data_IF_666516018325
#
_entry.id   IF_666516018325
#
_cell.length_a   1.000
_cell.length_b   1.000
_cell.length_c   1.000
_cell.angle_alpha   90.00
_cell.angle_beta   90.00
_cell.angle_gamma   90.00
#
_symmetry.space_group_name_H-M   'P 1'
#
loop_
_entity.id
_entity.type
_entity.pdbx_description
1 polymer ?
#
# COMPACT_ATOMS: atom_id res chain seq x y z
N UNK A 1 11.16 -8.84 -22.39
CA UNK A 1 9.70 -8.15 -22.15
C UNK A 1 10.26 -6.52 -22.18
N UNK A 2 9.52 -5.95 -21.90
CA UNK A 2 9.46 -3.95 -21.55
C UNK A 2 9.94 -4.22 -20.09
N UNK A 3 10.51 -3.03 -19.69
CA UNK A 3 11.18 -2.49 -18.52
C UNK A 3 9.30 -2.17 -17.41
N UNK A 4 8.07 -1.57 -18.52
CA UNK A 4 7.03 -1.73 -17.60
C UNK A 4 6.53 -2.92 -17.44
N UNK A 5 6.87 -3.71 -18.08
CA UNK A 5 5.94 -4.94 -17.71
C UNK A 5 6.36 -5.84 -16.45
N UNK A 6 7.62 -5.65 -16.31
CA UNK A 6 8.09 -6.42 -15.33
C UNK A 6 7.91 -5.46 -14.03
N UNK A 7 7.24 -4.17 -14.18
CA UNK A 7 6.96 -3.11 -12.83
C UNK A 7 5.55 -3.57 -12.70
N UNK A 8 4.74 -4.23 -13.82
CA UNK A 8 3.66 -4.43 -13.57
C UNK A 8 3.59 -5.59 -12.95
N UNK A 9 4.19 -6.73 -13.76
CA UNK A 9 4.03 -7.79 -12.76
C UNK A 9 4.28 -8.41 -11.47
N UNK A 10 5.79 -7.08 -11.13
CA UNK A 10 5.59 -7.15 -9.59
C UNK A 10 4.78 -6.50 -8.32
N UNK A 11 3.88 -5.42 -9.31
CA UNK A 11 2.68 -4.70 -8.74
C UNK A 11 1.52 -5.69 -8.49
N UNK A 12 0.88 -6.49 -10.02
CA UNK A 12 -0.21 -7.59 -9.60
C UNK A 12 0.84 -8.20 -8.70
N UNK A 13 1.76 -9.04 -8.23
CA UNK A 13 1.90 -10.15 -7.41
C UNK A 13 1.78 -9.77 -6.33
N UNK A 14 2.13 -8.38 -5.63
CA UNK A 14 1.89 -7.92 -4.52
C UNK A 14 0.67 -7.68 -3.93
N UNK A 15 -0.17 -7.21 -5.31
CA UNK A 15 -1.82 -7.22 -5.17
C UNK A 15 -2.44 -8.95 -4.68
N UNK A 16 -1.58 -9.82 -6.13
CA UNK A 16 -2.04 -11.38 -5.51
C UNK A 16 -1.81 -11.72 -4.23
N UNK A 17 -0.91 -11.20 -3.59
CA UNK A 17 -0.39 -11.63 -2.24
C UNK A 17 -1.41 -11.27 -1.20
N UNK A 18 -1.60 -10.34 -1.04
CA UNK A 18 -2.64 -9.29 -0.11
C UNK A 18 -4.24 -10.19 -0.01
N UNK A 19 -4.11 -10.40 -1.73
CA UNK A 19 -5.99 -11.00 -1.55
C UNK A 19 -5.48 -12.11 -1.54
N UNK A 20 -4.75 -12.76 -1.66
CA UNK A 20 -4.47 -14.29 -0.82
C UNK A 20 -4.32 -13.92 0.77
N UNK A 21 -3.96 -13.37 1.30
CA UNK A 21 -4.41 -13.18 2.90
C UNK A 21 -5.59 -12.69 3.20
N UNK A 22 -6.10 -11.93 2.76
CA UNK A 22 -7.55 -11.57 3.30
C UNK A 22 -8.53 -12.45 2.49
N UNK A 23 -7.85 -13.56 2.04
CA UNK A 23 -9.39 -14.63 2.38
C UNK A 23 -9.16 -15.49 3.50
N UNK A 24 -10.85 -15.95 3.83
CA UNK A 24 -11.13 -16.38 4.87
C UNK A 24 -10.36 -15.82 6.21
N UNK A 25 -9.99 -14.67 6.19
CA UNK A 25 -10.15 -13.77 7.67
C UNK A 25 -11.26 -13.07 7.66
N UNK A 26 -11.68 -13.29 9.17
CA UNK A 26 -12.46 -12.32 9.83
C UNK A 26 -11.70 -11.01 9.72
N UNK A 27 -13.07 -9.63 9.99
CA UNK A 27 -12.37 -8.33 10.20
C UNK A 27 -11.56 -8.05 11.46
N UNK A 28 -12.53 -9.18 12.78
CA UNK A 28 -11.41 -8.98 14.06
C UNK A 28 -9.80 -9.84 13.66
N UNK A 29 -9.94 -10.97 12.54
CA UNK A 29 -8.60 -11.37 12.93
C UNK A 29 -7.58 -10.25 11.60
N UNK A 30 -8.21 -9.83 10.65
CA UNK A 30 -7.50 -8.33 9.77
C UNK A 30 -7.35 -7.18 10.53
N UNK A 31 -7.80 -6.63 12.11
CA UNK A 31 -7.52 -6.04 12.61
C UNK A 31 -6.32 -5.94 13.75
N UNK A 32 -6.10 -7.22 14.07
CA UNK A 32 -5.89 -7.85 14.97
C UNK A 32 -4.44 -7.35 15.00
N UNK A 33 -3.66 -6.87 16.11
CA UNK A 33 -2.21 -6.75 16.30
C UNK A 33 -1.34 -8.28 16.81
N UNK A 34 -1.17 -8.75 16.03
CA UNK A 34 -0.50 -10.58 16.54
C UNK A 34 -0.05 -10.70 17.54
N UNK A 35 1.32 -10.05 17.94
CA UNK A 35 1.85 -9.76 18.56
C UNK A 35 2.16 -8.28 19.80
N UNK A 36 1.33 -7.72 19.78
CA UNK A 36 1.32 -6.08 20.56
C UNK A 36 1.91 -6.47 21.58
N UNK A 37 1.46 -7.29 22.75
CA UNK A 37 2.29 -7.18 23.52
C UNK A 37 3.13 -7.05 23.88
N UNK A 38 4.44 -8.16 22.93
CA UNK A 38 5.76 -8.42 22.38
C UNK A 38 6.26 -7.58 21.91
N UNK A 39 5.37 -6.75 20.72
CA UNK A 39 6.60 -6.45 19.70
C UNK A 39 5.46 -5.41 18.98
N UNK A 40 5.48 -4.33 19.53
CA UNK A 40 4.04 -3.55 19.21
C UNK A 40 4.51 -2.68 18.07
N UNK A 41 5.73 -3.06 17.64
CA UNK A 41 6.05 -2.27 16.11
C UNK A 41 5.27 -3.42 15.02
N UNK A 42 5.05 -4.50 15.35
CA UNK A 42 4.04 -5.34 14.11
C UNK A 42 2.85 -4.96 13.78
N UNK A 43 2.72 -4.56 12.79
CA UNK A 43 1.32 -4.14 12.13
C UNK A 43 0.54 -5.43 12.01
N UNK A 44 -1.01 -4.75 11.86
CA UNK A 44 -2.40 -5.53 11.59
C UNK A 44 -2.31 -5.76 10.28
N UNK A 45 -2.38 -6.83 9.80
CA UNK A 45 -3.01 -7.00 8.14
C UNK A 45 -3.82 -5.78 7.52
N UNK A 46 -4.81 -5.29 8.34
CA UNK A 46 -5.52 -4.13 7.72
C UNK A 46 -4.59 -3.41 7.72
N UNK A 47 -3.66 -2.61 8.44
CA UNK A 47 -2.20 -1.53 8.32
C UNK A 47 -1.45 -2.17 7.52
N UNK A 48 -1.28 -3.30 7.63
CA UNK A 48 -0.26 -3.35 6.03
C UNK A 48 -1.04 -3.24 4.57
N UNK A 49 -2.32 -3.70 4.66
CA UNK A 49 -2.92 -3.60 3.39
C UNK A 49 -3.32 -2.33 3.13
N UNK A 50 -3.59 -1.45 3.59
CA UNK A 50 -4.44 -0.06 4.00
C UNK A 50 -3.01 0.75 3.59
N UNK A 51 -2.32 0.59 4.18
CA UNK A 51 -0.87 1.50 4.10
C UNK A 51 -0.25 1.33 2.27
N UNK A 52 0.05 0.10 2.08
CA UNK A 52 0.42 -0.58 0.67
C UNK A 52 -0.24 0.25 -0.35
N UNK A 53 -1.79 0.25 0.05
CA UNK A 53 -2.69 0.91 -0.81
C UNK A 53 -2.14 2.33 -1.26
N UNK A 54 -2.49 2.85 -0.05
CA UNK A 54 -2.01 4.27 0.27
C UNK A 54 -0.81 4.87 -0.37
N UNK A 55 0.07 3.84 -0.01
CA UNK A 55 1.22 4.70 -0.48
C UNK A 55 1.59 4.42 -2.76
N UNK A 56 0.99 3.27 -2.82
CA UNK A 56 0.82 3.19 -4.30
C UNK A 56 0.05 4.37 -4.61
N UNK A 57 -1.11 4.86 -4.30
CA UNK A 57 -2.10 5.66 -4.49
C UNK A 57 -1.41 7.07 -4.59
N UNK A 58 -1.13 7.74 -3.40
CA UNK A 58 -0.51 8.80 -3.07
C UNK A 58 0.55 9.41 -3.57
N UNK A 59 1.86 8.37 -4.17
CA UNK A 59 2.71 8.33 -4.84
C UNK A 59 2.63 8.79 -6.34
N UNK A 60 1.82 7.45 -7.10
CA UNK A 60 1.74 7.11 -8.11
C UNK A 60 0.58 8.89 -8.44
N UNK A 61 -0.24 9.13 -7.93
CA UNK A 61 -0.84 10.14 -7.81
C UNK A 61 -0.12 11.90 -7.93
N UNK A 62 1.23 11.71 -7.33
CA UNK A 62 1.76 12.98 -7.06
C UNK A 62 2.65 12.51 -8.55
N UNK A 63 2.83 11.61 -8.89
CA UNK A 63 3.59 11.34 -10.00
C UNK A 63 2.80 11.96 -11.30
N UNK A 64 1.79 11.41 -11.49
CA UNK A 64 0.81 11.78 -12.50
C UNK A 64 0.00 13.07 -12.66
N UNK A 65 0.27 13.88 -11.24
CA UNK A 65 -0.54 15.11 -10.79
C UNK A 65 -1.77 15.02 -11.10
N UNK A 66 -2.53 13.73 -10.58
CA UNK A 66 -3.56 13.87 -10.50
C UNK A 66 -4.30 13.44 -8.43
N UNK A 67 -5.81 13.63 -8.36
CA UNK A 67 -5.96 13.78 -6.95
C UNK A 67 -6.02 11.79 -6.46
N UNK A 68 -5.75 11.57 -5.73
CA UNK A 68 -5.05 10.12 -5.49
C UNK A 68 -6.62 9.44 -5.32
N UNK A 69 -6.84 7.87 -5.64
CA UNK A 69 -7.57 7.58 -5.63
C UNK A 69 -8.72 7.49 -4.45
N UNK A 70 -8.22 7.60 -2.92
CA UNK A 70 -8.71 7.90 -1.82
C UNK A 70 -9.35 8.57 -1.52
N UNK A 71 -9.79 9.95 -2.30
CA UNK A 71 -10.62 10.66 -2.69
C UNK A 71 -11.45 10.86 -3.48
N UNK A 72 -11.02 10.50 -5.10
CA UNK A 72 -11.93 10.74 -6.24
C UNK A 72 -12.77 9.48 -5.99
N UNK A 73 -12.37 8.35 -5.31
CA UNK A 73 -13.48 6.93 -5.34
C UNK A 73 -14.34 7.13 -4.11
N UNK A 74 -13.87 8.15 -3.30
CA UNK A 74 -14.24 8.09 -1.97
C UNK A 74 -13.72 6.85 -0.76
N UNK A 75 -13.27 6.23 -1.27
CA UNK A 75 -12.65 5.61 0.38
C UNK A 75 -12.29 6.44 1.44
N UNK A 76 -11.69 7.43 1.50
CA UNK A 76 -12.09 8.29 3.02
C UNK A 76 -13.32 8.00 3.74
N UNK A 77 -14.46 8.36 3.01
CA UNK A 77 -15.42 8.46 3.93
C UNK A 77 -15.95 6.99 3.88
N UNK A 78 -15.64 5.93 3.08
CA UNK A 78 -16.20 4.13 3.36
C UNK A 78 -14.86 3.39 4.84
N UNK A 79 -13.74 4.03 4.57
CA UNK A 79 -13.12 3.37 5.68
C UNK A 79 -13.03 4.98 7.08
N UNK A 80 -13.30 6.17 6.84
CA UNK A 80 -13.74 6.62 7.71
C UNK A 80 -12.62 6.50 9.23
N UNK A 81 -11.56 6.72 9.05
CA UNK A 81 -10.46 6.63 10.06
C UNK A 81 -10.41 7.61 10.50
N UNK A 82 -10.22 7.50 12.28
CA UNK A 82 -9.64 8.97 12.79
C UNK A 82 -8.49 8.97 12.66
N UNK A 83 -7.55 9.56 11.67
CA UNK A 83 -6.88 9.96 11.28
C UNK A 83 -6.89 11.57 10.20
N UNK A 84 -5.99 12.25 10.44
CA UNK A 84 -5.67 13.00 9.76
C UNK A 84 -5.49 12.87 7.92
N UNK A 85 -6.05 13.83 7.42
CA UNK A 85 -5.67 13.33 5.78
C UNK A 85 -4.18 13.40 5.55
N UNK A 86 -3.54 13.87 5.76
CA UNK A 86 -2.27 14.00 5.63
C UNK A 86 -1.19 13.25 6.36
N UNK A 87 -1.90 12.61 7.39
CA UNK A 87 -0.86 11.21 8.09
C UNK A 87 0.33 11.03 7.62
N UNK A 88 1.37 10.87 7.92
CA UNK A 88 2.65 10.03 7.56
C UNK A 88 2.62 8.91 8.16
N UNK A 89 1.77 7.57 7.47
CA UNK A 89 1.76 6.06 7.95
C UNK A 89 2.89 5.95 7.89
N UNK A 90 4.10 6.19 7.40
CA UNK A 90 5.49 5.60 7.31
C UNK A 90 5.92 5.76 8.46
N UNK A 91 5.90 6.59 9.45
CA UNK A 91 6.01 7.43 10.93
C UNK A 91 4.86 6.95 12.09
N UNK A 92 3.70 6.31 11.38
CA UNK A 92 2.86 5.98 12.46
C UNK A 92 3.17 5.21 13.53
N UNK A 93 3.23 5.65 14.72
CA UNK A 93 3.36 5.37 16.56
C UNK A 93 2.34 4.08 16.57
N UNK A 94 2.70 3.12 17.76
CA UNK A 94 1.77 2.15 17.53
C UNK A 94 0.13 2.67 17.86
N UNK A 95 -0.19 3.21 18.53
CA UNK A 95 -1.31 4.24 19.02
C UNK A 95 -2.12 4.66 17.54
N UNK A 96 -1.53 5.26 16.60
CA UNK A 96 -1.70 5.88 15.27
C UNK A 96 -2.27 4.82 14.31
N UNK A 97 -1.02 3.72 14.47
CA UNK A 97 -1.16 2.37 13.57
C UNK A 97 -3.03 1.68 14.07
N UNK A 98 -2.83 1.28 15.22
CA UNK A 98 -4.21 1.03 16.09
C UNK A 98 -5.54 1.78 15.21
N UNK A 99 -5.07 2.72 14.88
CA UNK A 99 -6.78 3.61 14.63
C UNK A 99 -6.65 3.31 12.84
N UNK A 100 -6.30 2.42 12.45
CA UNK A 100 -6.34 1.76 10.83
C UNK A 100 -7.10 0.41 11.26
N UNK A 101 -8.53 0.58 11.01
CA UNK A 101 -9.20 -0.45 11.15
C UNK A 101 -10.54 -0.11 10.29
N UNK A 102 -10.63 -1.10 10.21
CA UNK A 102 -12.00 -2.19 9.10
C UNK A 102 -13.63 -2.76 9.73
N UNK A 103 -14.24 -2.33 9.23
CA UNK A 103 -15.62 -2.81 9.15
C UNK A 103 -16.02 -3.82 8.38
N UNK A 104 -15.73 -3.91 7.04
CA UNK A 104 -15.38 -4.95 6.25
C UNK A 104 -14.18 -5.25 5.62
N UNK A 105 -13.97 -6.47 5.35
CA UNK A 105 -12.70 -7.09 4.46
C UNK A 105 -12.51 -6.58 3.45
N UNK A 106 -13.69 -6.45 2.60
CA UNK A 106 -13.71 -5.37 0.93
C UNK A 106 -13.65 -4.26 0.88
N UNK A 107 -13.38 -3.69 1.88
CA UNK A 107 -12.83 -2.27 1.83
C UNK A 107 -11.09 -2.05 1.53
N UNK A 108 -10.51 -3.14 2.44
CA UNK A 108 -9.27 -3.12 1.90
C UNK A 108 -9.09 -3.47 0.13
N UNK A 109 -9.75 -4.84 0.23
CA UNK A 109 -9.11 -5.14 -1.40
C UNK A 109 -10.03 -4.16 -2.60
N UNK A 110 -11.21 -3.39 -2.05
CA UNK A 110 -10.86 -2.42 -3.11
C UNK A 110 -10.55 -1.57 -3.15
N UNK A 111 -10.13 -0.73 -2.37
CA UNK A 111 -8.79 0.28 -2.01
C UNK A 111 -7.88 -0.09 -3.05
N UNK A 112 -7.07 -1.78 -2.38
CA UNK A 112 -5.94 -1.47 -2.86
C UNK A 112 -5.97 -2.24 -4.57
N UNK A 113 -7.16 -2.64 -4.68
CA UNK A 113 -7.61 -3.04 -6.20
C UNK A 113 -7.19 -1.59 -6.75
N UNK A 114 -7.85 -0.98 -6.70
CA UNK A 114 -7.94 0.38 -7.47
C UNK A 114 -7.00 1.34 -7.36
N UNK A 115 -6.05 1.19 -6.00
CA UNK A 115 -4.54 1.76 -6.31
C UNK A 115 -3.80 1.10 -7.17
N UNK A 116 -3.93 -0.20 -7.42
CA UNK A 116 -3.06 -1.15 -8.27
C UNK A 116 -3.65 -0.85 -9.55
N UNK A 117 -4.84 -0.55 -9.92
CA UNK A 117 -5.12 0.03 -11.15
C UNK A 117 -4.55 1.38 -11.45
N UNK A 118 -5.06 2.13 -11.06
CA UNK A 118 -3.96 3.38 -10.90
C UNK A 118 -2.59 3.65 -11.14
N UNK A 119 -1.74 2.75 -10.41
CA UNK A 119 -0.47 2.57 -10.23
C UNK A 119 0.02 1.71 -12.05
N UNK A 120 -0.87 0.87 -12.70
CA UNK A 120 -0.68 0.19 -14.12
C UNK A 120 -0.98 0.98 -14.87
N UNK A 121 -1.97 2.39 -14.36
CA UNK A 121 -2.70 2.99 -16.03
C UNK A 121 -1.41 3.76 -15.98
N UNK A 122 -0.44 4.76 -14.97
CA UNK A 122 0.16 5.51 -14.90
C UNK A 122 1.59 4.54 -15.28
N UNK A 123 2.06 3.32 -15.13
CA UNK A 123 3.27 2.65 -15.44
C UNK A 123 3.04 2.75 -17.14
N UNK A 124 1.82 2.50 -17.91
CA UNK A 124 1.75 2.05 -19.42
C UNK A 124 1.43 3.06 -20.22
N UNK A 125 1.87 4.57 -19.16
CA UNK A 125 1.69 5.76 -19.91
C UNK A 125 3.78 6.28 -19.89
N UNK A 126 4.15 5.50 -19.17
CA UNK A 126 5.81 5.88 -18.68
C UNK A 126 6.72 5.23 -19.87
N UNK A 127 8.02 5.93 -20.47
CA UNK A 127 8.93 5.73 -21.47
C UNK A 127 10.13 5.53 -20.56
N UNK A 128 10.98 4.86 -21.02
CA UNK A 128 12.23 4.74 -20.43
C UNK A 128 12.82 6.38 -20.51
N UNK A 129 13.11 7.04 -21.53
CA UNK A 129 13.44 8.56 -21.27
C UNK A 129 13.32 9.55 -19.92
N UNK A 130 11.72 9.28 -19.35
CA UNK A 130 11.32 10.38 -18.26
C UNK A 130 11.62 9.54 -17.43
N UNK A 131 12.19 8.22 -17.24
CA UNK A 131 12.82 7.50 -15.90
C UNK A 131 13.94 8.29 -15.35
N UNK A 132 14.81 9.57 -15.79
CA UNK A 132 15.47 10.32 -15.69
C UNK A 132 14.97 11.30 -15.11
N UNK A 133 13.97 11.61 -15.09
CA UNK A 133 13.43 12.88 -14.65
C UNK A 133 13.20 13.15 -13.39
N UNK A 134 14.22 14.05 -12.66
CA UNK A 134 13.79 14.53 -11.27
C UNK A 134 12.10 14.57 -11.01
N UNK A 135 11.38 14.05 -9.90
CA UNK A 135 10.35 14.37 -9.20
C UNK A 135 9.99 14.94 -8.14
N UNK A 136 11.69 14.97 -7.31
CA UNK A 136 11.31 15.37 -5.77
C UNK A 136 12.90 16.04 -5.56
N UNK A 137 13.46 17.28 -5.36
CA UNK A 137 14.32 17.96 -4.70
C UNK A 137 14.41 18.24 -3.39
N UNK A 138 13.59 17.58 -2.60
CA UNK A 138 13.81 17.58 -1.40
C UNK A 138 14.62 16.72 -0.92
N UNK A 139 15.31 15.89 -1.48
CA UNK A 139 16.17 14.54 -0.88
C UNK A 139 17.57 15.50 -1.86
N UNK A 140 18.48 14.80 -1.26
CA UNK A 140 20.07 14.69 -1.63
C UNK A 140 20.73 13.41 -1.78
N UNK A 141 20.67 12.68 -2.84
CA UNK A 141 20.31 13.16 -4.36
C UNK A 141 19.30 13.46 -4.75
N UNK A 142 18.82 14.04 -5.73
CA UNK A 142 17.16 14.47 -5.69
C UNK A 142 16.51 12.96 -6.68
N UNK A 143 15.11 12.94 -6.06
CA UNK A 143 14.56 11.66 -6.37
C UNK A 143 14.08 11.68 -7.79
N UNK A 144 15.09 10.54 -8.69
CA UNK A 144 14.41 10.53 -10.26
C UNK A 144 13.30 10.07 -10.39
N UNK A 145 12.51 9.78 -11.30
CA UNK A 145 10.99 8.51 -11.55
C UNK A 145 11.34 7.45 -11.34
N UNK A 146 12.60 6.99 -12.10
CA UNK A 146 12.91 5.65 -11.82
C UNK A 146 13.11 5.13 -10.75
N UNK A 147 14.00 5.74 -9.63
CA UNK A 147 14.16 5.86 -8.40
C UNK A 147 12.75 5.50 -7.48
N UNK A 148 12.03 6.60 -7.60
CA UNK A 148 10.13 6.33 -6.53
C UNK A 148 9.73 5.26 -7.53
N UNK A 149 9.53 4.91 -8.55
CA UNK A 149 8.91 3.80 -8.85
C UNK A 149 9.46 2.43 -8.39
N UNK A 150 10.58 2.34 -8.28
CA UNK A 150 11.48 1.38 -7.70
C UNK A 150 10.65 1.16 -6.37
N UNK A 151 11.12 2.32 -5.57
CA UNK A 151 10.60 2.61 -4.30
C UNK A 151 9.24 1.84 -3.61
N UNK A 152 8.51 2.69 -4.62
CA UNK A 152 7.06 2.18 -3.95
C UNK A 152 6.92 0.82 -4.65
N UNK A 153 7.30 0.12 -5.71
CA UNK A 153 6.96 -1.57 -6.05
C UNK A 153 7.62 -2.20 -4.88
N UNK A 154 8.94 -1.87 -4.54
CA UNK A 154 9.60 -2.86 -3.66
C UNK A 154 9.00 -2.61 -2.30
N UNK A 155 8.14 -1.69 -1.57
CA UNK A 155 7.43 -1.41 -0.78
C UNK A 155 6.34 -2.28 -0.56
N UNK A 156 5.35 -2.29 -1.98
CA UNK A 156 4.55 -3.00 -2.03
C UNK A 156 4.77 -4.31 -1.97
N UNK A 157 5.97 -5.25 -2.70
CA UNK A 157 6.55 -6.30 -2.47
C UNK A 157 6.72 -7.07 -1.03
N UNK A 158 7.43 -5.70 -0.17
CA UNK A 158 7.66 -5.92 1.41
C UNK A 158 6.73 -5.95 2.15
N UNK A 159 5.77 -5.65 2.28
CA UNK A 159 4.77 -5.60 2.43
C UNK A 159 3.65 -5.92 2.70
N UNK A 160 3.72 -6.87 1.03
CA UNK A 160 2.72 -8.48 1.25
C UNK A 160 3.86 -9.40 1.56
N UNK A 161 4.77 -9.42 1.99
CA UNK A 161 5.36 -10.52 2.34
C UNK A 161 5.15 -10.85 4.32
N UNK A 162 5.43 -9.09 4.88
CA UNK A 162 5.09 -9.07 6.23
C UNK A 162 3.52 -9.45 6.45
N UNK A 163 2.74 -8.74 5.36
CA UNK A 163 1.04 -9.48 5.71
C UNK A 163 0.75 -10.91 5.49
N UNK A 164 1.63 -11.80 4.95
CA UNK A 164 1.48 -12.82 5.36
C UNK A 164 2.02 -13.66 6.26
N UNK A 165 3.05 -12.93 6.72
CA UNK A 165 3.84 -13.24 8.21
C UNK A 165 2.85 -13.11 9.37
N UNK A 166 2.65 -12.03 9.37
CA UNK A 166 1.51 -11.34 9.94
C UNK A 166 0.18 -12.18 10.10
N UNK A 167 -0.43 -13.00 8.86
CA UNK A 167 -1.41 -13.91 9.08
C UNK A 167 -0.74 -15.45 9.87
N UNK A 168 0.29 -15.39 9.76
CA UNK A 168 0.41 -16.69 10.86
C UNK A 168 1.01 -16.81 11.70
N UNK A 169 1.13 -15.18 12.46
CA UNK A 169 1.57 -14.99 13.87
C UNK A 169 -0.02 -15.00 14.32
N UNK A 170 -1.09 -14.98 13.81
CA UNK A 170 -2.49 -15.32 14.17
C UNK A 170 -2.92 -16.66 14.15
N UNK A 171 -1.93 -17.59 13.57
CA UNK A 171 -2.38 -19.00 13.65
C UNK A 171 -3.14 -19.46 12.14
N UNK A 172 -3.07 -18.55 11.42
CA UNK A 172 -3.21 -18.37 10.15
C UNK A 172 -2.75 -19.08 9.07
N UNK A 173 -2.12 -20.82 9.05
CA UNK A 173 -1.94 -21.02 7.92
C UNK A 173 -2.40 -21.16 6.32
N UNK A 174 -2.22 -21.44 5.60
CA UNK A 174 -2.69 -20.85 4.42
C UNK A 174 -3.54 -22.31 3.91
#
# INVERSE_FOLDING_TARGET
MEFVNLLVENVERAEERFLSVLTNLSVEEANAFPVADTVPSIKSVTWLTWHTARELDFQIADLAKTEPVWFSKGWKKKFALDLPDDTEDWHHTPQEAHKVVVTDIELLKGYLSDAVAATIAYLSEVNEDSLDDVVDENWTPAVKRGNRLVSIIDDAAMHSGQAIYARRLLGRED
#
